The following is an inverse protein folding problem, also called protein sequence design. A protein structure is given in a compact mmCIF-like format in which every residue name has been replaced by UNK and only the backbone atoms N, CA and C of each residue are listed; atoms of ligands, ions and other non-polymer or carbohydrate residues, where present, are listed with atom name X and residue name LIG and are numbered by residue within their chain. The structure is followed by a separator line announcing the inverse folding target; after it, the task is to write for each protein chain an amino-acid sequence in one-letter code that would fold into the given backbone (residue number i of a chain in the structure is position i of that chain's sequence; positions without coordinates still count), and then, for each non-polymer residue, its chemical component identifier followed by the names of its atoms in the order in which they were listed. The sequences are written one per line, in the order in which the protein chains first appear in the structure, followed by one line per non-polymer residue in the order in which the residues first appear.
data_IF_514898062366
#
_entry.id   IF_514898062366
#
_cell.length_a   1.000
_cell.length_b   1.000
_cell.length_c   1.000
_cell.angle_alpha   90.00
_cell.angle_beta   90.00
_cell.angle_gamma   90.00
#
_symmetry.space_group_name_H-M   'P 1'
#
loop_
_entity.id
_entity.type
_entity.pdbx_description
1 polymer ?
#
# COMPACT_ATOMS: atom_id res chain seq x y z
N UNK A 1 -7.11 -2.15 18.04
CA UNK A 1 -8.43 -3.08 17.90
C UNK A 1 -9.58 -2.09 18.24
N UNK A 2 -10.23 -2.22 19.30
CA UNK A 2 -11.24 -1.48 19.79
C UNK A 2 -11.27 0.16 18.93
N UNK A 3 -10.58 0.78 18.71
CA UNK A 3 -10.98 2.11 18.05
C UNK A 3 -11.76 1.59 16.33
N UNK A 4 -10.73 0.73 15.82
CA UNK A 4 -10.81 0.24 14.53
C UNK A 4 -12.13 -0.17 14.57
N UNK A 5 -12.53 -1.02 15.41
CA UNK A 5 -13.92 -2.01 15.69
C UNK A 5 -14.86 -0.86 15.40
N UNK A 6 -14.52 0.51 16.34
CA UNK A 6 -15.69 1.19 16.42
C UNK A 6 -15.61 1.87 14.70
N UNK A 7 -14.81 2.90 14.28
CA UNK A 7 -14.47 3.36 12.90
C UNK A 7 -15.07 2.74 11.86
N UNK A 8 -14.69 1.30 11.79
CA UNK A 8 -15.09 0.29 10.14
C UNK A 8 -16.33 -0.38 10.50
N UNK A 9 -16.92 -1.20 11.85
CA UNK A 9 -18.29 -1.73 11.71
C UNK A 9 -19.54 -1.17 12.54
N UNK A 10 -19.01 -0.08 13.56
CA UNK A 10 -20.08 0.79 13.98
C UNK A 10 -19.99 0.64 15.06
N UNK A 11 -19.41 -0.32 16.09
CA UNK A 11 -19.38 -0.41 17.37
C UNK A 11 -18.09 -1.27 17.73
N UNK A 12 -17.92 -1.23 19.34
CA UNK A 12 -16.61 -1.59 19.96
C UNK A 12 -17.42 -2.82 20.62
N UNK A 13 -17.11 -4.10 20.81
CA UNK A 13 -17.71 -4.95 21.29
C UNK A 13 -17.33 -6.33 20.69
N UNK A 14 -17.03 -7.48 21.75
CA UNK A 14 -16.50 -8.49 21.33
C UNK A 14 -16.45 -9.28 20.23
N UNK A 15 -17.59 -8.68 18.95
CA UNK A 15 -18.32 -9.54 18.03
C UNK A 15 -17.44 -8.44 16.62
N UNK A 16 -17.30 -7.01 16.91
CA UNK A 16 -16.39 -6.49 15.96
C UNK A 16 -15.09 -5.83 16.52
N UNK A 17 -14.81 -6.52 17.91
CA UNK A 17 -12.98 -6.74 17.71
C UNK A 17 -12.85 -8.22 16.97
N UNK A 18 -13.36 -8.72 17.22
CA UNK A 18 -12.93 -9.90 16.72
C UNK A 18 -13.04 -10.34 15.07
N UNK A 19 -14.34 -9.23 14.50
CA UNK A 19 -13.80 -9.27 12.89
C UNK A 19 -13.24 -8.70 12.10
N UNK A 20 -12.28 -7.61 13.07
CA UNK A 20 -10.97 -6.87 12.90
C UNK A 20 -9.68 -8.10 13.11
N UNK A 21 -9.59 -8.88 14.04
CA UNK A 21 -9.07 -9.96 13.93
C UNK A 21 -9.31 -10.89 12.81
N UNK A 22 -10.37 -11.51 12.27
CA UNK A 22 -10.62 -12.36 11.52
C UNK A 22 -9.98 -11.96 9.85
N UNK A 23 -10.30 -10.54 9.89
CA UNK A 23 -10.09 -10.02 9.06
C UNK A 23 -9.06 -9.64 8.28
N UNK A 24 -8.02 -9.78 9.05
CA UNK A 24 -6.74 -9.39 9.31
C UNK A 24 -6.62 -7.85 9.07
N UNK A 25 -7.65 -6.90 9.68
CA UNK A 25 -7.75 -5.78 9.05
C UNK A 25 -6.77 -4.89 9.28
N UNK A 26 -5.81 -5.04 10.40
CA UNK A 26 -4.30 -4.29 10.76
C UNK A 26 -3.14 -5.01 10.77
N UNK A 27 -2.20 -4.58 10.60
CA UNK A 27 -0.65 -4.59 10.45
C UNK A 27 0.08 -3.61 11.18
N UNK A 28 0.59 -4.20 11.89
CA UNK A 28 1.38 -3.23 12.99
C UNK A 28 2.53 -3.00 12.81
N UNK A 29 3.00 -3.51 11.56
CA UNK A 29 4.43 -2.59 10.60
C UNK A 29 4.06 -1.51 9.85
N UNK A 30 5.59 -0.91 8.80
CA UNK A 30 5.07 -0.44 7.83
C UNK A 30 4.59 -0.98 6.88
N UNK A 31 4.34 -0.16 5.38
CA UNK A 31 4.17 -0.96 4.19
C UNK A 31 5.56 -0.65 3.24
N UNK A 32 6.14 -1.85 2.81
CA UNK A 32 7.19 -1.74 1.96
C UNK A 32 7.05 -2.06 0.57
N UNK A 33 6.92 -0.62 -0.29
CA UNK A 33 6.50 -0.46 -1.40
C UNK A 33 7.80 -1.06 -2.30
N UNK A 34 8.86 -1.39 -2.25
CA UNK A 34 10.16 -2.57 -2.98
C UNK A 34 9.06 -3.10 -4.09
N UNK A 35 8.97 -3.35 -5.18
CA UNK A 35 8.92 -3.84 -6.11
C UNK A 35 7.51 -4.29 -6.86
N UNK A 36 6.85 -2.78 -6.30
CA UNK A 36 5.73 -2.81 -6.72
C UNK A 36 5.57 -1.54 -7.95
N UNK A 37 4.23 -1.39 -8.80
CA UNK A 37 4.15 -0.69 -9.72
C UNK A 37 3.40 0.57 -9.39
N UNK A 38 3.95 1.77 -9.29
CA UNK A 38 2.62 2.72 -9.13
C UNK A 38 1.55 3.34 -9.75
N UNK A 39 0.61 3.59 -9.14
CA UNK A 39 -0.84 3.77 -10.23
C UNK A 39 -0.22 5.25 -10.79
N UNK A 40 -0.75 5.39 -12.26
CA UNK A 40 -0.77 7.17 -12.66
C UNK A 40 -1.85 7.66 -12.76
N UNK A 41 -1.25 8.92 -12.11
CA UNK A 41 -2.57 9.82 -12.18
C UNK A 41 -2.82 10.38 -13.55
N UNK A 42 -4.36 9.87 -13.72
CA UNK A 42 -5.16 10.43 -15.14
C UNK A 42 -5.76 11.79 -15.29
N UNK A 43 -6.10 11.63 -13.86
CA UNK A 43 -7.05 12.63 -14.07
C UNK A 43 -7.25 13.43 -12.67
N UNK A 44 -7.43 14.44 -12.23
CA UNK A 44 -7.13 14.98 -11.10
C UNK A 44 -8.37 16.76 -11.37
N UNK A 45 -9.27 16.60 -10.23
CA UNK A 45 -10.40 17.56 -10.06
C UNK A 45 -11.18 17.68 -11.41
N UNK A 46 -11.21 16.86 -12.26
CA UNK A 46 -11.67 16.92 -13.12
C UNK A 46 -10.86 17.42 -14.82
N UNK A 47 -9.65 17.50 -14.10
CA UNK A 47 -9.07 18.26 -15.40
C UNK A 47 -8.00 17.32 -15.58
N UNK A 48 -6.98 17.71 -16.92
CA UNK A 48 -5.94 17.35 -17.29
C UNK A 48 -4.68 17.10 -15.61
N UNK A 49 -4.14 16.17 -15.33
CA UNK A 49 -3.37 16.55 -14.45
C UNK A 49 -1.97 17.72 -14.59
N UNK A 50 -1.23 17.71 -15.76
CA UNK A 50 -0.22 18.85 -16.51
C UNK A 50 -1.25 20.06 -16.37
N UNK A 51 -2.40 20.74 -16.76
CA UNK A 51 -3.25 21.78 -17.29
C UNK A 51 -3.48 22.69 -16.02
N UNK A 52 -3.86 22.31 -14.61
CA UNK A 52 -4.25 22.69 -13.41
C UNK A 52 -3.70 22.14 -12.10
N UNK A 53 -3.16 23.08 -10.91
CA UNK A 53 -3.70 22.91 -9.55
C UNK A 53 -3.63 23.73 -9.17
N UNK A 54 -4.08 24.22 -7.62
CA UNK A 54 -3.67 24.82 -6.03
C UNK A 54 -3.55 23.84 -5.18
N UNK A 55 -3.70 22.67 -5.72
CA UNK A 55 -4.38 21.82 -4.77
C UNK A 55 -3.61 20.49 -4.62
N UNK A 56 -2.03 20.75 -4.97
CA UNK A 56 -0.91 19.97 -3.92
C UNK A 56 -0.12 20.54 -3.47
N UNK A 57 0.97 20.16 -2.82
CA UNK A 57 1.88 20.24 -1.65
C UNK A 57 2.57 19.44 -1.13
N UNK A 58 3.24 19.55 -0.21
CA UNK A 58 4.51 18.31 0.39
C UNK A 58 4.42 18.57 1.64
N UNK A 59 4.49 17.21 2.09
CA UNK A 59 5.07 17.56 3.74
C UNK A 59 6.41 18.21 3.87
N UNK A 60 6.85 18.64 4.77
CA UNK A 60 7.90 19.34 5.13
C UNK A 60 9.11 18.46 6.41
N UNK A 61 8.33 17.51 7.13
CA UNK A 61 8.64 16.60 7.60
C UNK A 61 9.39 15.52 7.23
N UNK A 62 10.44 16.03 6.60
CA UNK A 62 11.06 14.73 5.74
C UNK A 62 11.74 13.43 6.78
N UNK A 63 11.82 12.39 6.09
CA UNK A 63 12.60 11.17 6.90
C UNK A 63 13.99 10.73 6.66
N UNK A 64 14.30 10.41 7.78
CA UNK A 64 16.19 10.62 7.62
C UNK A 64 16.54 12.07 7.87
N UNK A 65 15.55 13.17 8.13
CA UNK A 65 16.32 14.46 8.06
C UNK A 65 16.39 14.56 9.59
N UNK A 66 16.84 16.35 10.09
CA UNK A 66 16.46 16.93 10.93
C UNK A 66 15.81 18.26 10.43
N UNK A 67 14.40 18.38 10.65
CA UNK A 67 13.38 19.20 10.66
C UNK A 67 13.39 20.43 11.55
N UNK A 68 14.21 20.27 12.55
CA UNK A 68 14.30 21.09 13.39
C UNK A 68 12.56 21.59 14.34
N UNK A 69 12.21 22.41 14.34
CA UNK A 69 10.75 22.54 15.15
C UNK A 69 9.73 22.31 14.37
N UNK A 70 9.84 21.28 12.67
CA UNK A 70 8.78 20.95 12.20
C UNK A 70 9.28 19.12 11.97
N UNK A 71 9.92 18.81 12.96
CA UNK A 71 10.16 17.14 13.27
C UNK A 71 9.04 17.04 14.10
N UNK A 72 8.37 15.66 13.56
CA UNK A 72 7.02 15.06 13.75
C UNK A 72 5.95 15.71 14.29
N UNK A 73 5.39 16.62 13.08
CA UNK A 73 4.23 17.32 13.14
C UNK A 73 3.88 17.50 11.77
N UNK A 74 3.05 17.88 11.08
CA UNK A 74 1.85 18.05 10.06
C UNK A 74 2.30 19.19 9.49
N UNK A 75 3.74 19.35 9.58
CA UNK A 75 3.55 20.86 8.64
C UNK A 75 4.26 20.74 7.18
N UNK A 76 3.39 21.67 6.21
CA UNK A 76 2.85 21.17 4.83
C UNK A 76 3.33 22.77 4.17
N UNK A 77 3.91 22.88 2.72
CA UNK A 77 3.65 23.58 1.84
C UNK A 77 2.96 23.50 0.48
N UNK A 78 1.99 25.11 0.42
CA UNK A 78 1.50 24.07 -0.95
C UNK A 78 2.42 25.38 -1.76
N UNK A 79 2.51 23.98 -3.48
CA UNK A 79 3.33 24.81 -4.02
C UNK A 79 3.10 25.45 -5.04
N UNK A 80 2.80 26.66 -4.57
CA UNK A 80 2.90 27.78 -5.86
C UNK A 80 4.14 28.16 -6.74
N UNK A 81 4.78 27.96 -5.84
CA UNK A 81 6.06 28.06 -6.37
C UNK A 81 7.21 26.83 -6.12
N UNK A 82 7.78 26.41 -7.46
CA UNK A 82 9.28 25.30 -7.44
C UNK A 82 8.80 24.35 -8.66
N UNK A 83 10.21 24.04 -9.46
CA UNK A 83 10.49 22.80 -10.60
C UNK A 83 9.83 21.50 -10.63
N UNK A 84 9.29 21.15 -9.65
CA UNK A 84 8.23 19.98 -9.36
C UNK A 84 6.91 20.05 -8.96
N UNK A 85 6.18 21.22 -8.95
CA UNK A 85 5.08 21.64 -8.73
C UNK A 85 3.30 21.74 -9.86
N UNK A 86 3.50 20.49 -9.96
CA UNK A 86 2.69 20.64 -10.47
C UNK A 86 1.81 18.77 -10.25
N UNK A 87 0.60 18.97 -10.08
CA UNK A 87 -0.49 17.31 -10.10
C UNK A 87 0.18 16.70 -11.14
N UNK A 88 0.94 16.59 -12.40
CA UNK A 88 1.00 15.75 -13.05
C UNK A 88 2.71 15.11 -12.32
N UNK A 89 2.71 15.65 -11.82
CA UNK A 89 4.15 14.94 -10.94
C UNK A 89 3.98 14.62 -9.49
N UNK A 90 3.24 15.16 -8.23
CA UNK A 90 2.37 14.79 -7.15
C UNK A 90 1.94 13.70 -7.42
N UNK A 91 1.71 12.79 -6.80
CA UNK A 91 0.70 11.12 -6.16
C UNK A 91 0.90 10.56 -7.08
N UNK A 92 2.01 10.52 -8.24
CA UNK A 92 2.53 9.70 -9.35
C UNK A 92 4.01 8.76 -8.50
N UNK A 93 4.18 9.10 -7.64
CA UNK A 93 5.47 7.95 -6.67
C UNK A 93 5.24 8.65 -5.35
N UNK A 94 5.44 7.46 -4.12
CA UNK A 94 5.24 7.71 -2.80
C UNK A 94 6.54 8.06 -2.32
N UNK A 95 6.58 9.26 -1.99
CA UNK A 95 6.84 10.26 -1.62
C UNK A 95 6.57 11.31 -0.64
N UNK A 96 7.22 12.48 -0.49
CA UNK A 96 6.58 13.54 0.09
C UNK A 96 5.34 14.52 -0.91
N UNK A 97 5.20 14.57 -1.66
CA UNK A 97 4.51 15.11 -2.75
C UNK A 97 2.90 14.61 -2.90
N UNK A 98 1.77 15.40 -2.47
CA UNK A 98 0.76 14.92 -2.42
C UNK A 98 -0.23 16.06 -3.25
N UNK A 99 -1.54 15.62 -3.70
CA UNK A 99 -2.82 15.89 -4.24
C UNK A 99 -3.67 16.22 -3.17
N UNK A 100 -4.59 17.17 -3.27
CA UNK A 100 -5.69 17.29 -2.85
C UNK A 100 -6.77 16.89 -3.36
N UNK A 101 -8.05 16.26 -3.57
CA UNK A 101 -8.88 15.71 -4.20
C UNK A 101 -10.01 16.42 -3.96
N UNK A 102 -11.22 16.51 -4.94
CA UNK A 102 -12.49 17.10 -4.67
C UNK A 102 -13.34 15.98 -4.53
N UNK A 103 -14.51 16.53 -3.67
CA UNK A 103 -15.78 15.22 -3.52
C UNK A 103 -16.51 14.63 -4.60
N UNK A 104 -15.98 14.41 -6.02
CA UNK A 104 -16.57 14.08 -6.98
C UNK A 104 -16.00 12.91 -7.49
N UNK A 105 -17.08 11.81 -7.79
CA UNK A 105 -16.81 10.29 -7.97
C UNK A 105 -16.31 10.54 -9.64
N UNK A 106 -14.74 9.67 -10.23
CA UNK A 106 -14.39 10.22 -11.72
C UNK A 106 -13.48 11.35 -11.41
N UNK A 107 -13.71 12.66 -10.56
CA UNK A 107 -12.84 14.08 -11.17
C UNK A 107 -11.30 13.94 -10.73
N UNK A 108 -11.05 12.70 -9.71
CA UNK A 108 -9.41 12.56 -9.55
C UNK A 108 -9.20 10.78 -9.40
N UNK A 109 -8.54 10.66 -10.84
CA UNK A 109 -8.57 9.11 -11.11
C UNK A 109 -6.90 8.80 -11.15
N UNK A 110 -6.77 7.52 -10.71
CA UNK A 110 -5.67 6.66 -11.00
C UNK A 110 -5.86 5.65 -11.65
N UNK A 111 -4.84 5.22 -12.87
CA UNK A 111 -4.94 4.16 -13.61
C UNK A 111 -3.80 2.95 -13.15
N UNK A 112 -4.15 1.61 -12.76
CA UNK A 112 -3.34 1.11 -12.21
C UNK A 112 -2.79 0.12 -13.33
N UNK A 113 -3.01 0.60 -14.81
CA UNK A 113 -1.88 -0.15 -15.77
C UNK A 113 -2.61 -1.45 -16.16
N UNK A 114 -3.20 -1.86 -14.97
CA UNK A 114 -3.75 -3.56 -15.71
C UNK A 114 -4.93 -4.06 -14.43
N UNK A 115 -5.40 -5.22 -14.57
CA UNK A 115 -6.92 -5.55 -14.00
C UNK A 115 -5.97 -5.73 -12.60
N UNK A 116 -6.26 -5.04 -11.68
CA UNK A 116 -5.87 -5.28 -9.90
C UNK A 116 -7.08 -5.76 -9.51
N UNK A 117 -6.81 -6.53 -8.14
CA UNK A 117 -7.58 -6.96 -7.27
C UNK A 117 -7.72 -5.98 -6.17
N UNK A 118 -6.50 -5.00 -5.95
CA UNK A 118 -6.52 -4.51 -4.66
C UNK A 118 -5.63 -3.49 -5.00
N UNK A 119 -5.74 -2.03 -4.03
CA UNK A 119 -4.96 -1.10 -4.79
C UNK A 119 -4.53 -0.60 -3.01
N UNK A 120 -3.37 0.01 -2.81
CA UNK A 120 -3.00 0.46 -1.30
C UNK A 120 -2.76 1.93 -1.57
N UNK A 121 -3.75 2.89 -1.00
CA UNK A 121 -3.56 4.03 -0.71
C UNK A 121 -2.54 4.73 0.10
N UNK A 122 -1.93 5.50 -0.36
CA UNK A 122 -1.01 6.57 0.40
C UNK A 122 -1.24 7.94 0.23
N UNK A 123 -1.54 8.21 1.65
CA UNK A 123 -1.73 9.80 2.07
C UNK A 123 -0.97 9.88 3.23
N UNK A 124 -0.94 11.61 2.65
CA UNK A 124 -0.49 12.61 4.22
C UNK A 124 -1.31 13.14 4.69
N UNK A 125 -0.77 12.84 6.18
CA UNK A 125 -1.48 13.93 7.21
C UNK A 125 -1.00 15.30 7.54
N UNK A 126 -1.93 15.78 7.29
CA UNK A 126 -1.79 17.83 7.18
C UNK A 126 -2.30 18.04 8.94
N UNK A 127 -3.16 16.93 9.74
CA UNK A 127 -3.78 17.63 10.85
C UNK A 127 -4.03 16.42 11.78
N UNK A 128 -4.86 16.30 12.41
CA UNK A 128 -5.44 15.34 13.38
C UNK A 128 -7.06 15.34 13.43
N UNK A 129 -7.55 14.59 14.52
CA UNK A 129 -7.08 13.24 15.14
C UNK A 129 -6.80 11.98 14.57
N UNK A 130 -5.53 10.82 14.62
CA UNK A 130 -5.61 9.92 14.35
C UNK A 130 -6.56 8.84 15.42
N UNK A 131 -6.81 7.62 14.69
CA UNK A 131 -5.90 7.35 13.05
C UNK A 131 -7.45 7.82 12.31
N UNK A 132 -8.24 9.00 12.45
CA UNK A 132 -9.28 9.02 11.61
C UNK A 132 -8.93 9.98 10.16
N UNK A 133 -8.09 10.63 10.55
CA UNK A 133 -7.24 11.55 9.57
C UNK A 133 -7.14 10.64 8.49
N UNK A 134 -6.14 9.68 8.65
CA UNK A 134 -5.14 8.63 7.96
C UNK A 134 -6.30 7.56 6.96
N UNK A 135 -7.26 7.86 7.16
CA UNK A 135 -8.26 7.12 6.04
C UNK A 135 -9.52 8.59 6.10
N UNK A 136 -9.05 9.36 5.40
CA UNK A 136 -9.88 10.55 5.30
C UNK A 136 -10.96 10.41 3.79
N UNK A 137 -10.33 9.94 3.32
CA UNK A 137 -10.64 9.33 1.61
C UNK A 137 -11.80 8.04 1.83
N UNK A 138 -12.62 8.05 0.59
CA UNK A 138 -13.50 7.09 0.00
C UNK A 138 -13.18 6.78 -1.44
N UNK A 139 -12.45 5.66 -1.37
CA UNK A 139 -12.14 4.86 -2.83
C UNK A 139 -13.04 4.50 -3.52
N UNK A 140 -13.53 4.37 -4.96
CA UNK A 140 -14.71 3.79 -5.95
C UNK A 140 -13.53 3.17 -6.84
N UNK A 141 -13.86 1.99 -7.27
CA UNK A 141 -13.36 1.01 -8.11
C UNK A 141 -14.09 1.09 -9.59
N UNK A 142 -13.13 1.12 -10.77
CA UNK A 142 -14.16 0.72 -11.83
C UNK A 142 -13.15 0.25 -13.00
N UNK A 143 -13.90 -0.46 -13.82
CA UNK A 143 -12.98 -0.63 -15.00
C UNK A 143 -13.06 0.20 -16.73
N UNK A 144 -14.54 1.32 -16.48
CA UNK A 144 -14.58 2.31 -17.46
C UNK A 144 -14.74 3.60 -17.09
N UNK A 145 -14.20 3.44 -16.33
CA UNK A 145 -14.37 5.55 -15.49
C UNK A 145 -15.68 5.79 -15.11
N UNK A 146 -17.07 5.01 -15.79
CA UNK A 146 -18.49 5.76 -15.86
C UNK A 146 -19.15 4.58 -15.09
N UNK A 147 -18.80 3.77 -14.54
CA UNK A 147 -19.54 2.54 -13.53
C UNK A 147 -18.53 2.50 -12.20
N UNK A 148 -18.92 3.38 -11.20
CA UNK A 148 -18.09 3.13 -9.83
C UNK A 148 -18.69 2.73 -9.27
N UNK A 149 -18.12 1.41 -8.19
CA UNK A 149 -18.33 0.51 -7.05
C UNK A 149 -17.58 1.25 -5.69
N UNK A 150 -18.13 1.25 -4.84
CA UNK A 150 -17.19 2.17 -3.38
C UNK A 150 -16.56 0.79 -2.71
N UNK A 151 -15.08 1.06 -2.55
CA UNK A 151 -14.41 0.00 -2.54
C UNK A 151 -14.42 -0.34 -0.86
N UNK A 152 -13.92 -1.52 -0.60
CA UNK A 152 -13.95 -1.76 0.95
C UNK A 152 -12.44 -2.00 1.25
N UNK A 153 -12.25 -1.14 2.81
CA UNK A 153 -10.74 -1.07 2.95
C UNK A 153 -10.80 -2.72 3.51
N UNK A 154 -9.70 -3.49 3.26
CA UNK A 154 -9.62 -4.86 3.41
C UNK A 154 -8.00 -5.21 4.44
N UNK A 155 -7.11 -4.00 4.00
CA UNK A 155 -6.05 -3.81 5.13
C UNK A 155 -5.32 -2.39 5.34
N UNK A 156 -5.12 -2.42 6.41
CA UNK A 156 -4.32 -0.99 7.02
C UNK A 156 -3.04 -1.38 8.05
N UNK A 157 -1.95 -0.69 7.25
CA UNK A 157 -0.67 -0.61 8.25
C UNK A 157 -0.72 0.75 9.12
N UNK A 158 0.21 0.40 10.47
CA UNK A 158 0.19 1.27 11.07
C UNK A 158 0.81 2.50 11.09
N UNK A 159 1.85 2.07 10.70
CA UNK A 159 3.19 2.63 10.60
C UNK A 159 3.54 3.60 9.22
N UNK A 160 3.07 3.57 8.43
CA UNK A 160 3.24 4.06 7.42
C UNK A 160 3.82 3.69 6.23
N UNK A 161 4.51 4.10 5.54
CA UNK A 161 5.57 3.49 4.06
C UNK A 161 6.97 4.09 4.58
N UNK A 162 7.12 4.95 5.46
CA UNK A 162 8.47 4.89 6.20
C UNK A 162 9.13 4.31 7.52
N UNK A 163 9.86 3.70 7.55
CA UNK A 163 10.43 2.87 8.64
C UNK A 163 10.79 3.94 9.87
N UNK A 164 10.95 5.28 9.38
CA UNK A 164 11.67 6.56 10.44
C UNK A 164 9.82 6.62 11.35
N UNK A 165 10.00 6.41 12.34
CA UNK A 165 9.04 6.64 12.95
C UNK A 165 8.89 8.28 13.80
N UNK A 166 9.78 8.79 13.48
CA UNK A 166 9.99 10.27 14.23
C UNK A 166 9.11 11.08 13.26
N UNK A 167 8.77 10.64 11.50
CA UNK A 167 8.17 11.20 10.97
C UNK A 167 6.43 10.57 11.30
N UNK A 168 5.18 11.77 11.13
CA UNK A 168 3.89 11.67 11.45
C UNK A 168 3.09 11.54 10.00
N UNK A 169 3.33 12.50 9.07
CA UNK A 169 2.47 12.64 7.94
C UNK A 169 2.29 11.66 6.86
N UNK A 170 3.35 10.74 7.02
CA UNK A 170 3.27 9.28 6.01
C UNK A 170 1.92 8.49 6.51
N UNK A 171 2.15 8.28 7.61
CA UNK A 171 0.13 8.04 8.02
C UNK A 171 -0.17 6.61 7.90
N UNK A 172 -1.29 6.01 8.03
CA UNK A 172 -1.30 4.97 7.54
C UNK A 172 -1.49 4.68 6.55
N UNK A 173 -0.87 2.84 5.73
CA UNK A 173 -1.41 2.91 4.40
C UNK A 173 -2.59 1.86 4.40
N UNK A 174 -3.39 1.90 3.32
CA UNK A 174 -4.78 1.10 3.53
C UNK A 174 -4.85 1.02 2.03
N UNK A 175 -5.21 -0.81 2.56
CA UNK A 175 -5.47 -1.46 1.03
C UNK A 175 -6.93 -1.75 0.68
N UNK A 176 -7.59 -1.14 -0.15
CA UNK A 176 -8.82 -1.53 -0.56
C UNK A 176 -9.06 -2.28 -2.02
N UNK A 177 -10.15 -3.06 -2.20
CA UNK A 177 -10.64 -3.76 -3.11
C UNK A 177 -11.92 -3.31 -3.16
N UNK A 178 -12.80 -4.85 -3.78
CA UNK A 178 -14.04 -4.77 -4.30
C UNK A 178 -14.66 -5.74 -3.11
N UNK A 179 -14.34 -5.87 -2.04
CA UNK A 179 -14.92 -7.14 -1.15
C UNK A 179 -15.04 -8.78 -1.47
N UNK A 180 -14.52 -8.66 -2.42
CA UNK A 180 -14.55 -9.92 -3.76
C UNK A 180 -13.42 -10.16 -4.80
N UNK A 181 -13.42 -11.26 -5.52
CA UNK A 181 -12.59 -11.29 -5.86
C UNK A 181 -12.15 -10.67 -7.44
N UNK A 182 -13.06 -9.76 -7.63
CA UNK A 182 -13.46 -9.01 -8.81
C UNK A 182 -12.04 -7.83 -8.90
N UNK A 183 -11.78 -7.80 -10.35
CA UNK A 183 -10.81 -7.01 -10.21
C UNK A 183 -11.27 -5.55 -11.07
N UNK A 184 -10.67 -4.46 -11.00
CA UNK A 184 -10.36 -3.46 -11.32
C UNK A 184 -9.09 -2.67 -12.21
N UNK A 185 -10.01 -1.63 -12.95
CA UNK A 185 -8.23 -0.84 -13.54
C UNK A 185 -8.44 0.72 -13.18
N UNK A 186 -9.44 1.09 -12.83
CA UNK A 186 -9.20 2.47 -12.07
C UNK A 186 -9.75 2.80 -10.24
N UNK A 187 -9.02 3.91 -9.83
CA UNK A 187 -9.58 4.11 -9.04
C UNK A 187 -10.01 5.45 -8.71
N UNK A 188 -10.70 6.01 -7.93
CA UNK A 188 -11.48 7.38 -8.07
C UNK A 188 -11.09 7.47 -6.45
N UNK A 189 -10.45 8.61 -6.07
CA UNK A 189 -10.63 8.99 -4.65
C UNK A 189 -11.34 10.59 -4.76
N UNK A 190 -11.71 10.68 -3.21
CA UNK A 190 -12.47 11.81 -2.89
C UNK A 190 -12.53 11.53 -1.27
N UNK A 191 -12.30 13.28 -1.05
CA UNK A 191 -12.40 13.46 0.67
C UNK A 191 -13.72 12.92 0.72
N UNK A 192 -13.65 12.92 2.29
CA UNK A 192 -14.77 12.11 2.85
C UNK A 192 -15.66 11.18 2.58
N UNK A 193 -16.82 10.90 2.21
CA UNK A 193 -17.90 9.98 1.65
C UNK A 193 -17.93 8.87 3.10
N UNK A 194 -18.56 7.57 2.37
CA UNK A 194 -19.27 6.53 3.40
C UNK A 194 -18.04 5.89 3.79
N UNK A 195 -17.04 6.09 2.81
CA UNK A 195 -15.36 4.73 3.15
C UNK A 195 -14.34 5.64 4.15
N UNK A 196 -14.34 6.90 4.32
CA UNK A 196 -13.61 7.74 5.10
C UNK A 196 -14.14 7.45 6.94
N UNK A 197 -12.92 8.01 7.69
CA UNK A 197 -13.22 7.66 8.90
C UNK A 197 -13.39 9.22 9.57
N UNK A 198 -13.07 9.83 8.83
CA UNK A 198 -13.21 11.40 9.13
C UNK A 198 -13.85 12.03 7.33
N UNK A 199 -14.52 13.00 7.65
CA UNK A 199 -14.87 14.31 6.51
C UNK A 199 -15.05 15.54 6.81
N UNK A 200 -14.12 16.35 7.05
CA UNK A 200 -13.80 17.61 6.89
C UNK A 200 -13.43 19.01 5.83
N UNK A 201 -13.28 18.34 4.96
CA UNK A 201 -13.39 18.95 3.89
C UNK A 201 -11.53 18.97 3.08
N UNK A 202 -11.27 18.09 3.01
CA UNK A 202 -10.10 18.00 2.38
C UNK A 202 -9.31 16.69 2.73
N UNK A 203 -7.93 15.97 1.93
CA UNK A 203 -7.20 14.71 2.16
C UNK A 203 -5.63 15.27 1.08
N UNK A 204 -4.70 14.93 1.96
CA UNK A 204 -3.59 14.68 0.99
C UNK A 204 -3.31 13.13 0.13
N UNK A 205 -3.51 12.71 -0.73
CA UNK A 205 -3.15 11.74 -1.23
C UNK A 205 -1.75 11.71 -2.08
N UNK A 206 -0.81 11.10 -1.68
CA UNK A 206 0.98 10.98 -2.20
C UNK A 206 0.44 9.69 -2.87
N UNK A 207 -0.02 8.94 -3.30
CA UNK A 207 -0.28 7.67 -4.16
C UNK A 207 -0.97 6.88 -4.00
N UNK A 208 -0.44 5.81 -5.25
CA UNK A 208 -1.67 4.65 -5.39
C UNK A 208 -0.62 3.39 -5.74
N UNK A 209 -0.50 2.30 -5.25
CA UNK A 209 -0.09 0.75 -5.96
C UNK A 209 -1.43 0.43 -6.06
N UNK A 210 -1.39 -0.55 -7.11
CA UNK A 210 -2.21 -1.53 -7.40
C UNK A 210 -1.52 -3.00 -7.46
N UNK A 211 -2.59 -3.85 -6.70
CA UNK A 211 -1.76 -5.35 -6.50
C UNK A 211 -2.93 -6.50 -7.68
N UNK A 212 -2.08 -7.59 -7.73
CA UNK A 212 -3.22 -8.55 -8.46
C UNK A 212 -3.81 -10.10 -7.29
N UNK A 213 -3.11 -10.01 -6.08
CA UNK A 213 -3.60 -11.01 -5.04
C UNK A 213 -3.40 -9.91 -3.49
N UNK A 214 -4.29 -10.98 -2.55
CA UNK A 214 -3.59 -10.49 -1.20
C UNK A 214 -2.18 -10.94 -0.93
N UNK A 215 -2.15 -11.88 -1.72
CA UNK A 215 -0.03 -12.88 -1.14
C UNK A 215 0.82 -11.43 -1.64
N UNK A 216 0.58 -10.50 -2.86
CA UNK A 216 1.23 -9.51 -3.19
C UNK A 216 1.24 -8.45 -2.05
N UNK A 217 0.44 -8.39 -1.64
CA UNK A 217 0.10 -7.11 0.26
C UNK A 217 0.82 -8.00 1.58
N UNK A 218 0.99 -9.01 1.99
CA UNK A 218 1.16 -10.16 2.65
C UNK A 218 2.41 -9.54 2.70
N UNK A 219 3.19 -9.70 1.67
CA UNK A 219 5.04 -9.96 1.41
C UNK A 219 5.64 -8.69 2.92
N UNK A 220 5.67 -9.28 3.82
CA UNK A 220 6.16 -8.13 4.99
C UNK A 220 7.27 -9.38 5.13
N UNK A 221 8.49 -9.05 4.93
CA UNK A 221 9.22 -9.53 5.43
C UNK A 221 9.91 -10.89 5.70
N UNK A 222 9.01 -12.27 5.57
CA UNK A 222 9.42 -13.71 5.36
C UNK A 222 9.94 -13.69 3.59
N UNK A 223 11.58 -13.44 3.29
CA UNK A 223 12.42 -14.10 2.27
C UNK A 223 11.26 -15.72 2.55
N UNK A 224 10.76 -16.01 1.34
CA UNK A 224 9.97 -17.63 1.43
C UNK A 224 11.67 -18.40 1.60
N UNK A 225 12.55 -18.47 2.41
CA UNK A 225 13.92 -19.63 2.33
C UNK A 225 12.82 -20.86 1.88
N UNK A 226 12.82 -20.73 0.62
CA UNK A 226 12.91 -21.57 -0.43
C UNK A 226 14.04 -22.82 -0.46
N UNK A 227 13.76 -23.89 0.33
CA UNK A 227 15.07 -24.88 1.04
C UNK A 227 15.88 -24.62 -0.78
N UNK A 228 16.96 -24.40 -1.08
CA UNK A 228 17.80 -24.51 -1.74
C UNK A 228 17.30 -26.16 -3.25
N UNK A 229 16.74 -25.74 -3.94
CA UNK A 229 16.02 -27.02 -4.79
C UNK A 229 17.67 -27.56 -4.94
N UNK A 230 18.35 -28.58 -4.71
CA UNK A 230 19.61 -28.79 -5.11
C UNK A 230 19.37 -28.94 -6.74
N UNK A 231 20.62 -28.15 -7.20
CA UNK A 231 20.64 -28.31 -8.76
C UNK A 231 20.93 -29.62 -9.34
N UNK A 232 19.94 -29.93 -10.29
CA UNK A 232 20.50 -31.23 -10.81
C UNK A 232 21.90 -31.75 -11.07
N UNK A 233 23.36 -31.13 -10.67
CA UNK A 233 24.57 -31.26 -10.92
C UNK A 233 24.79 -32.23 -9.01
N UNK A 234 24.06 -31.55 -7.83
CA UNK A 234 24.08 -31.94 -7.16
C UNK A 234 23.14 -33.19 -6.38
N UNK A 235 22.42 -33.95 -7.36
CA UNK A 235 21.96 -34.88 -7.49
C UNK A 235 22.67 -35.65 -8.19
N UNK A 236 23.05 -35.49 -8.91
CA UNK A 236 23.84 -36.36 -10.30
C UNK A 236 25.45 -36.69 -9.27
N UNK A 237 25.98 -36.08 -8.30
CA UNK A 237 27.14 -36.19 -7.50
C UNK A 237 26.58 -36.80 -6.22
N UNK A 238 25.30 -36.72 -5.39
CA UNK A 238 24.72 -37.59 -4.79
C UNK A 238 24.70 -39.27 -5.22
N UNK A 239 23.98 -39.29 -6.43
CA UNK A 239 24.13 -41.12 -7.17
C UNK A 239 25.00 -41.00 -7.73
N UNK A 240 26.08 -39.88 -7.54
CA UNK A 240 27.51 -40.55 -8.16
C UNK A 240 28.28 -41.33 -6.86
N UNK A 241 28.19 -40.21 -5.73
CA UNK A 241 28.44 -40.97 -4.11
C UNK A 241 27.76 -42.28 -3.78
N UNK A 242 26.55 -42.29 -3.81
CA UNK A 242 25.98 -43.83 -3.66
C UNK A 242 26.62 -44.59 -4.39
N UNK A 243 27.00 -44.72 -5.93
CA UNK A 243 27.13 -45.43 -6.69
C UNK A 243 28.66 -45.93 -6.14
N UNK A 244 29.52 -45.46 -5.90
CA UNK A 244 30.80 -45.06 -5.73
C UNK A 244 31.23 -45.74 -4.40
N UNK A 245 30.03 -45.92 -3.31
CA UNK A 245 29.52 -46.59 -2.31
C UNK A 245 28.83 -48.17 -2.14
N UNK A 246 28.26 -48.22 -2.38
CA UNK A 246 27.76 -49.33 -3.44
C UNK A 246 28.77 -50.46 -3.93
N UNK A 247 29.56 -50.17 -4.97
CA UNK A 247 30.65 -50.77 -6.05
C UNK A 247 31.67 -51.01 -4.89
N UNK A 248 32.03 -50.24 -3.82
CA UNK A 248 33.12 -50.04 -2.78
C UNK A 248 32.70 -51.51 -2.06
N UNK A 249 31.30 -51.37 -1.83
CA UNK A 249 30.85 -52.35 -0.45
C UNK A 249 30.47 -53.54 -1.19
N UNK A 250 30.32 -53.79 -2.23
CA UNK A 250 30.00 -55.27 -3.52
C UNK A 250 31.59 -55.75 -3.50
N UNK A 251 32.59 -55.15 -3.45
CA UNK A 251 34.16 -55.36 -3.84
C UNK A 251 34.87 -56.28 -2.33
N UNK A 252 34.39 -55.46 -1.14
CA UNK A 252 34.26 -56.11 0.25
C UNK A 252 34.20 -57.75 0.05
N UNK A 253 32.33 -58.00 -0.68
CA UNK A 253 31.82 -59.02 -0.42
C UNK A 253 32.27 -60.01 -1.24
N UNK A 254 33.90 -59.75 -2.03
CA UNK A 254 34.40 -60.76 -2.95
C UNK A 254 35.82 -60.59 -2.22
N UNK A 255 35.94 -60.60 -1.34
CA UNK A 255 37.42 -60.53 -0.39
C UNK A 255 37.31 -62.47 0.39
N UNK A 256 37.42 -63.46 -0.72
CA UNK A 256 37.58 -64.89 0.00
C UNK A 256 38.63 -64.95 1.13
N UNK A 257 37.41 -65.60 1.88
CA UNK A 257 38.68 -66.22 3.14
C UNK A 257 39.84 -65.16 3.85
#
# INVERSE_FOLDING_TARGET
MGTFAQLYYGADNATTRSQVITDQLLDDGYFDPTGYTGATLVRHNGYDPATFAYRYGFSIDQPNVDNGIFQGGFNYSLTRDFEYGDSSFAANSIDQYWIQTDNVIGHTVFDMGFGASKAAIFNSIDHGPLPQEAIESTVYLSNDRVNWTQAVTERVWLEGFYSDTSVVWDGFVYAVGTGTDATFRYASIIWGGPGALQSDGDNEINGVLGFRSYADLVTTTSTPVSSPVPEPETYAMLLAGLGLLGFTARRRKHTPS
#
